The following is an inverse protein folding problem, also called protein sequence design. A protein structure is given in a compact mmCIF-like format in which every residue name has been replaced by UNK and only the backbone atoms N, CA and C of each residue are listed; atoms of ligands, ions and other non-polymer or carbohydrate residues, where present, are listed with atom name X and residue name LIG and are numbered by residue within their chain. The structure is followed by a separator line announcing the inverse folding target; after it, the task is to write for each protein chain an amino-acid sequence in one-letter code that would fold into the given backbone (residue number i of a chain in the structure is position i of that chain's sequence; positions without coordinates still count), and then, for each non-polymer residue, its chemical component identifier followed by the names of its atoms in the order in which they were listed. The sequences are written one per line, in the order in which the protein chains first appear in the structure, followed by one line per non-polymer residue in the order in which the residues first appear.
data_IF_847602279424
#
_entry.id   IF_847602279424
#
_cell.length_a   1.000
_cell.length_b   1.000
_cell.length_c   1.000
_cell.angle_alpha   90.00
_cell.angle_beta   90.00
_cell.angle_gamma   90.00
#
_symmetry.space_group_name_H-M   'P 1'
#
loop_
_entity.id
_entity.type
_entity.pdbx_description
1 polymer ?
#
# COMPACT_ATOMS: atom_id res chain seq x y z
N UNK A 1 -52.47 30.65 -9.64
CA UNK A 1 -52.74 29.23 -10.04
C UNK A 1 -51.81 28.34 -9.35
N UNK A 2 -51.44 28.46 -8.16
CA UNK A 2 -50.09 27.26 -7.97
C UNK A 2 -50.25 25.99 -8.37
N UNK A 3 -49.81 25.36 -8.95
CA UNK A 3 -50.52 23.43 -9.60
C UNK A 3 -48.76 23.31 -8.01
N UNK A 4 -49.62 22.31 -7.04
CA UNK A 4 -49.00 21.54 -6.41
C UNK A 4 -48.95 20.29 -6.74
N UNK A 5 -47.76 20.16 -7.17
CA UNK A 5 -47.36 18.65 -7.62
C UNK A 5 -46.94 17.57 -6.68
N UNK A 6 -48.10 16.90 -6.22
CA UNK A 6 -47.92 16.05 -4.83
C UNK A 6 -46.85 14.89 -5.68
N UNK A 7 -45.75 14.64 -5.77
CA UNK A 7 -44.36 13.65 -6.05
C UNK A 7 -44.84 12.89 -5.39
N UNK A 8 -45.48 10.93 -5.51
CA UNK A 8 -45.21 10.17 -4.77
C UNK A 8 -43.96 9.92 -4.40
N UNK A 9 -43.80 9.12 -3.24
CA UNK A 9 -42.32 8.55 -3.20
C UNK A 9 -41.73 7.50 -3.87
N UNK A 10 -42.91 7.08 -4.75
CA UNK A 10 -42.55 5.84 -5.97
C UNK A 10 -42.30 6.95 -7.21
N UNK A 11 -42.51 7.72 -7.44
CA UNK A 11 -42.65 8.18 -9.18
C UNK A 11 -40.75 9.49 -8.16
N UNK A 12 -40.60 9.73 -7.09
CA UNK A 12 -39.47 10.51 -7.15
C UNK A 12 -38.52 8.86 -7.07
N UNK A 13 -38.30 7.81 -6.32
CA UNK A 13 -37.56 6.79 -6.50
C UNK A 13 -37.19 6.18 -7.99
N UNK A 14 -38.62 6.55 -9.09
CA UNK A 14 -38.56 5.93 -10.40
C UNK A 14 -37.79 6.85 -11.01
N UNK A 15 -37.79 8.64 -10.92
CA UNK A 15 -37.50 9.53 -11.65
C UNK A 15 -35.73 9.48 -11.32
N UNK A 16 -35.84 9.83 -10.14
CA UNK A 16 -34.12 9.34 -9.69
C UNK A 16 -33.17 8.12 -10.23
N UNK A 17 -33.77 7.33 -10.52
CA UNK A 17 -33.09 6.18 -10.91
C UNK A 17 -32.62 6.12 -12.68
N UNK A 18 -34.00 7.25 -13.07
CA UNK A 18 -33.78 7.35 -14.44
C UNK A 18 -32.63 8.63 -14.98
N UNK A 19 -32.77 9.11 -14.54
CA UNK A 19 -31.44 10.57 -13.99
C UNK A 19 -30.28 9.76 -14.21
N UNK A 20 -30.04 9.13 -13.10
CA UNK A 20 -29.13 7.95 -12.84
C UNK A 20 -27.95 7.52 -14.03
N UNK A 21 -29.36 6.31 -14.52
CA UNK A 21 -29.20 5.74 -15.63
C UNK A 21 -29.31 6.63 -16.85
N UNK A 22 -29.98 7.60 -17.17
CA UNK A 22 -29.10 9.06 -18.04
C UNK A 22 -28.05 9.59 -17.98
N UNK A 23 -27.19 9.73 -16.83
CA UNK A 23 -25.88 10.27 -16.94
C UNK A 23 -25.37 9.31 -17.06
N UNK A 24 -25.47 8.14 -17.27
CA UNK A 24 -24.57 7.03 -17.77
C UNK A 24 -24.31 6.87 -19.08
N UNK A 25 -25.54 6.91 -19.74
CA UNK A 25 -25.96 6.40 -21.03
C UNK A 25 -25.09 7.94 -21.83
N UNK A 26 -24.76 9.55 -20.70
CA UNK A 26 -24.40 9.96 -21.54
C UNK A 26 -22.39 10.74 -21.56
N UNK A 27 -22.31 9.30 -20.65
CA UNK A 27 -20.81 9.26 -21.18
C UNK A 27 -20.47 8.38 -22.21
N UNK A 28 -19.99 8.93 -23.31
CA UNK A 28 -19.43 7.99 -24.21
C UNK A 28 -18.24 6.87 -24.43
N UNK A 29 -18.23 5.60 -23.73
CA UNK A 29 -17.64 4.83 -23.97
C UNK A 29 -16.81 4.46 -25.13
N UNK A 30 -17.39 4.99 -26.18
CA UNK A 30 -16.46 4.71 -27.65
C UNK A 30 -15.49 5.65 -27.55
N UNK A 31 -15.57 6.66 -26.69
CA UNK A 31 -14.18 7.32 -26.21
C UNK A 31 -12.88 7.30 -25.65
N UNK A 32 -13.21 6.15 -24.79
CA UNK A 32 -12.46 5.48 -24.10
C UNK A 32 -11.77 3.98 -24.65
N UNK A 33 -12.86 3.81 -25.83
CA UNK A 33 -11.76 2.34 -26.30
C UNK A 33 -11.52 3.28 -27.61
N UNK A 34 -11.74 4.26 -27.93
CA UNK A 34 -10.46 4.96 -28.87
C UNK A 34 -9.01 5.76 -28.44
N UNK A 35 -9.16 5.88 -27.04
CA UNK A 35 -7.83 6.36 -26.37
C UNK A 35 -6.85 5.24 -25.86
N UNK A 36 -7.71 4.09 -25.71
CA UNK A 36 -6.76 3.12 -25.52
C UNK A 36 -6.26 2.58 -27.09
N UNK A 37 -6.61 2.51 -27.76
CA UNK A 37 -6.53 2.08 -29.07
C UNK A 37 -5.66 2.78 -29.65
N UNK A 38 -5.66 4.04 -29.29
CA UNK A 38 -4.34 5.47 -29.91
C UNK A 38 -3.06 4.77 -28.95
N UNK A 39 -2.99 4.53 -27.70
CA UNK A 39 -2.00 4.21 -27.30
C UNK A 39 -0.99 2.67 -27.67
N UNK A 40 -1.70 1.97 -28.31
CA UNK A 40 -1.56 0.66 -28.92
C UNK A 40 -0.07 0.79 -29.33
N UNK A 41 0.73 1.62 -30.14
CA UNK A 41 1.74 1.60 -30.92
C UNK A 41 2.57 2.03 -30.99
N UNK A 42 3.80 1.57 -30.12
CA UNK A 42 4.88 2.13 -30.35
C UNK A 42 5.82 2.39 -29.04
N UNK A 43 5.15 2.00 -27.49
CA UNK A 43 6.05 2.18 -26.63
C UNK A 43 6.16 0.55 -26.25
N UNK A 44 6.89 0.20 -26.18
CA UNK A 44 7.82 -0.81 -25.32
C UNK A 44 7.43 -0.61 -24.11
N UNK A 45 6.27 -1.28 -23.64
CA UNK A 45 5.67 -1.10 -22.37
C UNK A 45 7.19 -1.48 -21.72
N UNK A 46 7.42 -0.64 -21.02
CA UNK A 46 8.61 -0.86 -20.04
C UNK A 46 7.60 -1.94 -18.78
N UNK A 47 8.08 -3.11 -18.62
CA UNK A 47 7.57 -3.99 -17.14
C UNK A 47 7.77 -3.24 -16.14
N UNK A 48 6.36 -3.14 -15.47
CA UNK A 48 6.08 -2.75 -14.43
C UNK A 48 7.34 -2.59 -13.56
N UNK A 49 8.15 -1.81 -13.35
CA UNK A 49 9.49 -2.00 -12.56
C UNK A 49 8.67 -3.03 -11.22
N UNK A 50 9.28 -3.73 -10.78
CA UNK A 50 8.42 -4.73 -10.03
C UNK A 50 8.41 -4.00 -8.60
N UNK A 51 7.99 -3.64 -8.05
CA UNK A 51 7.71 -2.45 -6.52
C UNK A 51 8.62 -3.86 -5.87
N UNK A 52 9.40 -3.45 -5.09
CA UNK A 52 10.03 -4.57 -4.53
C UNK A 52 9.35 -4.76 -2.48
N UNK A 53 8.90 -5.88 -2.91
CA UNK A 53 7.80 -6.20 -1.96
C UNK A 53 8.46 -7.06 -0.63
N UNK A 54 8.97 -6.52 0.12
CA UNK A 54 9.87 -6.92 1.47
C UNK A 54 8.91 -7.94 1.78
N UNK A 55 8.12 -8.23 1.64
CA UNK A 55 7.01 -9.20 2.88
C UNK A 55 5.52 -8.56 2.39
N UNK A 56 4.38 -9.26 2.91
CA UNK A 56 3.12 -8.48 2.86
C UNK A 56 2.53 -7.17 3.29
N UNK A 57 2.86 -6.72 4.24
CA UNK A 57 3.03 -5.80 4.98
C UNK A 57 3.53 -4.66 4.41
N UNK A 58 4.75 -4.39 4.00
CA UNK A 58 5.75 -3.36 3.98
C UNK A 58 6.67 -3.62 1.90
N UNK A 59 6.31 -2.40 1.52
CA UNK A 59 7.17 -2.37 0.50
C UNK A 59 7.97 -1.20 0.27
N UNK A 60 9.27 -1.44 -0.02
CA UNK A 60 10.33 -0.35 -0.28
C UNK A 60 10.29 0.19 -1.55
N UNK A 61 10.20 1.52 -1.76
CA UNK A 61 10.80 1.59 -3.23
C UNK A 61 12.36 2.28 -3.43
N UNK A 62 12.52 2.33 -4.86
CA UNK A 62 14.07 2.54 -4.29
C UNK A 62 14.62 3.74 -4.28
N UNK A 63 13.70 4.71 -4.35
CA UNK A 63 13.35 6.27 -3.95
C UNK A 63 13.81 6.27 -2.50
N UNK A 64 13.82 4.98 -1.40
CA UNK A 64 13.67 5.10 0.17
C UNK A 64 12.11 5.05 0.44
N UNK A 65 10.86 5.70 -0.34
CA UNK A 65 9.75 5.64 0.25
C UNK A 65 9.31 4.15 0.70
N UNK A 66 8.75 4.39 1.91
CA UNK A 66 8.41 2.93 2.78
C UNK A 66 6.53 2.99 2.39
N UNK A 67 6.09 1.99 2.04
CA UNK A 67 4.69 2.00 1.98
C UNK A 67 4.32 0.84 2.66
N UNK A 68 3.31 1.30 3.83
CA UNK A 68 2.78 0.29 5.12
C UNK A 68 1.36 -0.13 4.46
N UNK A 69 1.51 -1.28 4.18
CA UNK A 69 -0.12 -2.00 3.96
C UNK A 69 -0.78 -1.93 5.57
N UNK A 70 -2.09 -1.06 5.37
CA UNK A 70 -2.82 -1.56 5.90
C UNK A 70 -4.37 -1.86 5.61
N UNK A 71 -4.99 -2.55 6.47
CA UNK A 71 -6.24 -3.51 6.04
C UNK A 71 -7.62 -2.78 7.10
N UNK A 72 -7.09 -2.04 7.70
CA UNK A 72 -8.13 -1.60 8.86
C UNK A 72 -8.39 -0.14 8.66
N UNK A 73 -9.76 0.13 8.09
CA UNK A 73 -10.32 0.99 7.64
C UNK A 73 -10.55 2.67 8.25
N UNK A 74 -9.90 3.57 8.15
CA UNK A 74 -9.86 5.10 8.57
C UNK A 74 -11.15 6.06 8.95
N UNK A 75 -11.28 6.13 10.13
CA UNK A 75 -12.88 7.11 10.37
C UNK A 75 -12.81 7.92 11.36
N UNK A 76 -11.70 8.54 10.93
CA UNK A 76 -10.95 9.75 11.88
C UNK A 76 -10.46 8.75 13.32
N UNK A 77 -10.46 7.79 13.62
CA UNK A 77 -9.98 7.20 14.83
C UNK A 77 -8.53 7.10 15.15
N UNK A 78 -7.48 7.38 13.93
CA UNK A 78 -6.15 7.54 13.49
C UNK A 78 -5.52 6.26 13.54
N UNK A 79 -5.97 4.74 13.52
CA UNK A 79 -5.75 3.92 13.30
C UNK A 79 -4.64 3.35 12.24
N UNK A 80 -4.52 4.21 10.95
CA UNK A 80 -4.23 4.11 9.83
C UNK A 80 -2.35 5.00 10.01
N UNK A 81 -2.65 5.79 10.93
CA UNK A 81 -1.26 6.60 11.69
C UNK A 81 -0.30 6.07 12.82
N UNK A 82 -1.31 5.22 13.77
CA UNK A 82 -0.92 4.16 14.90
C UNK A 82 -0.30 3.08 14.51
N UNK A 83 -0.76 2.41 13.19
CA UNK A 83 -0.66 1.18 12.74
C UNK A 83 1.21 1.01 11.68
N UNK A 84 0.83 2.58 10.87
CA UNK A 84 1.87 2.88 9.94
C UNK A 84 3.27 3.12 10.99
N UNK A 85 2.84 4.00 12.16
CA UNK A 85 4.04 4.26 13.42
C UNK A 85 4.93 3.02 13.97
N UNK A 86 4.05 2.37 14.08
CA UNK A 86 4.52 0.83 14.55
C UNK A 86 5.10 -0.24 14.08
N UNK A 87 4.73 -0.29 12.57
CA UNK A 87 5.77 -0.78 11.12
C UNK A 87 6.58 -0.10 10.89
N UNK A 88 6.96 1.24 11.07
CA UNK A 88 8.22 2.33 11.00
C UNK A 88 9.35 2.31 12.20
N UNK A 89 8.89 1.84 13.52
CA UNK A 89 9.20 1.89 14.51
C UNK A 89 10.26 0.44 14.34
N UNK A 90 9.53 -0.36 14.04
CA UNK A 90 10.49 -1.84 14.20
C UNK A 90 11.19 -2.23 12.76
N UNK A 91 10.69 -1.23 11.71
CA UNK A 91 11.54 -1.00 10.38
C UNK A 91 13.01 0.22 11.12
N UNK A 92 12.83 0.40 11.48
CA UNK A 92 13.39 2.06 11.75
C UNK A 92 13.96 3.01 10.80
N UNK A 93 12.62 3.05 9.94
CA UNK A 93 12.71 3.82 8.75
C UNK A 93 12.95 5.24 9.28
N UNK A 94 12.83 6.24 8.26
CA UNK A 94 12.10 7.89 8.25
C UNK A 94 10.69 7.87 8.46
N UNK A 95 10.53 8.40 9.00
CA UNK A 95 8.86 8.78 9.39
C UNK A 95 8.83 9.36 8.06
N UNK A 96 9.19 10.74 7.68
CA UNK A 96 8.85 11.46 7.01
C UNK A 96 8.77 10.45 4.88
N UNK A 97 9.56 9.65 4.83
CA UNK A 97 8.97 8.75 3.85
C UNK A 97 7.98 7.56 3.53
N UNK A 98 7.13 7.56 5.05
CA UNK A 98 6.55 6.48 5.21
C UNK A 98 5.17 7.18 4.58
N UNK A 99 4.59 6.21 3.57
CA UNK A 99 2.81 6.00 2.87
C UNK A 99 2.06 5.10 3.79
N UNK A 100 0.90 4.78 2.80
CA UNK A 100 0.24 3.85 3.47
C UNK A 100 -0.50 3.31 2.40
N UNK A 101 -0.96 2.25 1.86
CA UNK A 101 -1.82 1.42 0.91
C UNK A 101 -2.72 0.77 1.57
N UNK A 102 -3.71 0.41 0.78
CA UNK A 102 -4.96 -0.47 1.12
C UNK A 102 -5.40 -1.43 0.14
N UNK A 103 -4.78 -2.66 0.73
CA UNK A 103 -5.14 -3.63 -0.25
C UNK A 103 -6.26 -4.06 -0.47
N UNK A 104 -6.43 -4.11 -2.06
CA UNK A 104 -8.56 -4.49 -2.20
C UNK A 104 -8.63 -5.72 -1.67
N UNK A 105 -9.79 -6.45 -1.33
CA UNK A 105 -10.28 -7.57 -1.12
C UNK A 105 -10.19 -8.31 -2.39
N UNK A 106 -9.89 -7.95 -3.25
CA UNK A 106 -9.95 -8.97 -4.58
C UNK A 106 -8.50 -9.31 -4.47
N UNK A 107 -7.62 -8.23 -4.22
CA UNK A 107 -6.15 -8.90 -4.19
C UNK A 107 -5.94 -9.42 -3.07
N UNK A 108 -6.78 -9.56 -1.86
CA UNK A 108 -6.64 -10.80 -0.58
C UNK A 108 -6.90 -11.67 -1.54
N UNK A 109 -7.92 -11.81 -1.39
CA UNK A 109 -8.66 -13.14 -2.18
C UNK A 109 -7.27 -14.28 -3.09
N UNK A 110 -7.14 -13.46 -3.86
CA UNK A 110 -6.14 -13.75 -5.59
C UNK A 110 -4.91 -14.30 -4.05
N UNK A 111 -4.48 -13.85 -3.22
CA UNK A 111 -3.10 -13.88 -2.59
C UNK A 111 -3.52 -14.69 -1.61
N UNK A 112 -4.56 -15.71 -1.38
CA UNK A 112 -5.19 -16.38 -0.48
C UNK A 112 -5.41 -15.80 1.21
N UNK A 113 -5.85 -14.90 1.05
CA UNK A 113 -5.82 -14.03 2.42
C UNK A 113 -4.94 -13.58 3.03
N UNK A 114 -3.68 -13.33 2.70
CA UNK A 114 -2.24 -13.11 3.63
C UNK A 114 -2.52 -11.86 4.62
N UNK A 115 -3.67 -11.00 4.49
CA UNK A 115 -3.51 -9.88 5.25
C UNK A 115 -4.83 -10.10 5.87
N UNK A 116 -5.41 -11.15 6.09
CA UNK A 116 -6.62 -11.87 6.62
C UNK A 116 -7.93 -10.86 6.91
N UNK A 117 -8.34 -10.45 7.79
CA UNK A 117 -9.40 -10.07 7.92
C UNK A 117 -9.75 -8.41 8.07
N UNK A 118 -10.61 -8.02 7.07
CA UNK A 118 -10.94 -6.26 6.67
C UNK A 118 -11.51 -5.94 7.60
N UNK A 119 -12.48 -6.45 8.66
CA UNK A 119 -13.13 -6.04 10.31
C UNK A 119 -12.49 -4.84 10.07
N UNK A 120 -13.70 -3.51 10.70
CA UNK A 120 -12.92 -2.73 11.52
C UNK A 120 -13.86 -2.52 12.19
N UNK A 121 -13.72 -2.66 13.75
CA UNK A 121 -14.81 -2.27 14.85
C UNK A 121 -14.95 -2.62 16.35
N UNK A 122 -15.26 -2.61 17.52
CA UNK A 122 -15.36 -3.07 18.77
C UNK A 122 -13.78 -2.96 18.93
N UNK A 123 -12.91 -1.74 18.85
CA UNK A 123 -12.20 -1.35 19.07
C UNK A 123 -10.64 -1.85 18.53
N UNK A 124 -10.84 -2.74 17.43
CA UNK A 124 -9.66 -3.79 17.10
C UNK A 124 -8.27 -3.48 16.26
N UNK A 125 -8.87 -2.58 15.85
CA UNK A 125 -7.90 -1.51 14.65
C UNK A 125 -6.55 -1.84 14.95
N UNK A 126 -6.58 -0.96 16.29
CA UNK A 126 -4.87 -0.92 17.30
C UNK A 126 -4.54 -2.63 17.57
N UNK A 127 -5.91 -2.93 18.57
CA UNK A 127 -5.56 -3.75 19.32
C UNK A 127 -5.02 -5.71 18.58
N UNK A 128 -6.12 -5.99 17.73
CA UNK A 128 -5.49 -6.78 17.12
C UNK A 128 -4.55 -7.17 16.11
N UNK A 129 -4.29 -5.92 15.67
CA UNK A 129 -3.30 -5.89 14.59
C UNK A 129 -1.89 -5.07 14.61
N UNK A 130 -1.30 -5.08 16.42
CA UNK A 130 -0.32 -4.69 16.92
C UNK A 130 0.48 -5.68 16.29
N UNK A 131 0.51 -6.84 16.47
CA UNK A 131 1.37 -7.34 16.96
C UNK A 131 1.69 -8.12 15.44
N UNK A 132 1.08 -8.61 14.84
CA UNK A 132 1.35 -8.58 13.37
C UNK A 132 1.80 -7.66 12.53
N UNK A 133 1.30 -6.42 12.95
CA UNK A 133 2.20 -5.34 12.17
C UNK A 133 3.65 -4.78 12.56
N UNK A 134 3.80 -5.14 13.99
CA UNK A 134 5.42 -5.55 14.61
C UNK A 134 6.25 -6.14 13.90
N UNK A 135 5.60 -7.38 13.47
CA UNK A 135 6.39 -8.68 13.18
C UNK A 135 6.54 -8.12 11.63
N UNK A 136 5.81 -7.50 11.17
CA UNK A 136 6.04 -7.17 9.47
C UNK A 136 6.93 -6.26 9.29
N UNK A 137 7.59 -5.27 9.80
CA UNK A 137 8.14 -4.31 10.17
C UNK A 137 9.46 -4.67 10.79
N UNK A 138 9.91 -5.88 11.89
CA UNK A 138 10.70 -6.43 12.33
C UNK A 138 11.31 -7.21 11.27
N UNK A 139 10.83 -7.94 10.15
CA UNK A 139 10.85 -8.92 9.31
C UNK A 139 11.19 -8.33 8.06
N UNK A 140 10.63 -7.05 7.69
CA UNK A 140 11.18 -6.54 6.29
C UNK A 140 12.71 -5.74 6.70
N UNK A 141 12.94 -5.14 8.07
CA UNK A 141 14.38 -5.09 8.52
C UNK A 141 15.55 -6.27 8.67
N UNK A 142 15.30 -6.88 9.43
CA UNK A 142 16.05 -8.10 8.78
C UNK A 142 16.42 -9.05 7.25
N UNK A 143 15.40 -8.45 6.87
CA UNK A 143 15.68 -8.81 5.06
C UNK A 143 16.72 -7.60 4.88
N UNK A 144 16.22 -6.68 5.03
CA UNK A 144 16.78 -5.31 4.54
C UNK A 144 18.34 -5.41 4.73
N UNK A 145 18.89 -5.90 6.16
CA UNK A 145 19.94 -6.15 6.98
C UNK A 145 20.32 -7.03 6.21
N UNK A 146 19.72 -8.01 6.10
CA UNK A 146 20.83 -9.15 5.45
C UNK A 146 20.77 -9.11 3.76
N UNK A 147 20.38 -8.68 2.91
CA UNK A 147 20.43 -7.65 1.83
C UNK A 147 21.71 -7.04 1.43
N UNK A 148 21.94 -6.09 2.50
CA UNK A 148 23.17 -5.14 2.74
C UNK A 148 24.76 -5.98 3.22
N UNK A 149 24.56 -7.01 3.93
CA UNK A 149 25.36 -7.59 4.58
C UNK A 149 25.92 -8.66 3.46
N UNK A 150 24.82 -9.22 2.43
CA UNK A 150 24.89 -10.24 1.39
C UNK A 150 26.17 -9.51 0.15
N UNK A 151 25.27 -7.87 0.23
CA UNK A 151 25.94 -6.79 -0.66
C UNK A 151 27.57 -6.86 -0.30
N UNK A 152 27.94 -6.79 0.80
CA UNK A 152 29.54 -6.52 1.36
C UNK A 152 30.25 -7.63 1.75
N UNK A 153 29.29 -8.94 1.51
CA UNK A 153 30.19 -9.92 2.45
C UNK A 153 30.78 -9.84 3.49
N UNK A 154 29.75 -9.64 4.56
CA UNK A 154 29.65 -9.40 5.96
C UNK A 154 28.86 -9.85 6.72
N UNK A 155 29.20 -10.19 8.13
CA UNK A 155 28.04 -10.91 8.77
C UNK A 155 27.11 -9.42 9.00
N UNK A 156 25.65 -10.01 8.91
CA UNK A 156 24.60 -9.22 9.56
C UNK A 156 24.41 -8.76 10.51
N UNK A 157 25.10 -9.26 11.74
CA UNK A 157 25.11 -8.80 13.02
C UNK A 157 25.80 -7.77 13.09
N UNK A 158 27.02 -7.42 12.07
CA UNK A 158 28.10 -6.33 11.99
C UNK A 158 27.02 -4.98 11.06
N UNK A 159 25.62 -5.05 10.98
CA UNK A 159 24.95 -3.99 9.84
C UNK A 159 23.96 -3.64 11.19
N UNK A 160 23.78 -2.22 11.00
CA UNK A 160 23.00 -1.76 11.83
C UNK A 160 21.62 -0.98 10.57
N UNK A 161 20.34 -1.19 11.12
CA UNK A 161 19.85 -0.21 10.36
C UNK A 161 19.05 1.08 11.35
N UNK A 162 19.38 2.48 10.84
CA UNK A 162 18.32 3.54 11.73
C UNK A 162 17.91 4.68 10.24
N UNK A 163 16.95 4.92 10.56
CA UNK A 163 16.91 6.04 9.94
C UNK A 163 16.53 6.01 8.27
N UNK A 164 16.13 4.63 8.39
CA UNK A 164 16.42 3.92 6.48
C UNK A 164 17.75 3.84 6.18
N UNK A 165 18.66 4.09 6.55
CA UNK A 165 20.01 3.65 6.18
C UNK A 165 20.71 2.65 7.49
N UNK A 166 21.28 1.71 6.38
CA UNK A 166 21.98 0.23 6.82
C UNK A 166 23.27 0.79 7.19
N UNK A 167 24.15 0.56 8.06
CA UNK A 167 25.44 0.99 8.20
C UNK A 167 26.23 -0.20 8.73
N UNK A 168 27.22 -0.42 8.09
CA UNK A 168 28.13 -1.55 9.10
C UNK A 168 29.46 -1.15 9.39
N UNK A 169 28.63 -1.39 11.09
CA UNK A 169 30.07 -0.63 12.21
C UNK A 169 31.52 -0.38 11.84
N UNK A 170 32.15 -1.82 11.44
CA UNK A 170 33.42 -2.05 11.19
C UNK A 170 34.33 -0.76 10.52
N UNK A 171 33.46 -1.21 9.23
CA UNK A 171 33.95 -0.78 8.21
C UNK A 171 33.44 0.95 7.86
N UNK A 172 32.45 1.73 8.21
CA UNK A 172 31.96 2.72 7.99
C UNK A 172 30.59 2.74 6.78
N UNK A 173 30.75 1.61 5.98
CA UNK A 173 29.88 1.63 4.87
C UNK A 173 28.56 1.57 4.94
N UNK A 174 27.88 2.66 3.99
CA UNK A 174 26.25 2.69 4.24
C UNK A 174 25.58 2.57 2.77
N UNK A 175 24.44 1.91 3.09
CA UNK A 175 23.45 2.28 2.18
C UNK A 175 22.02 2.42 2.37
N UNK A 176 20.92 2.84 1.57
CA UNK A 176 19.91 3.01 1.91
C UNK A 176 19.18 1.74 2.15
N UNK A 177 17.71 1.69 2.51
CA UNK A 177 16.91 0.98 2.24
C UNK A 177 16.18 0.53 0.85
N UNK A 178 15.87 1.84 0.13
CA UNK A 178 15.64 2.12 -1.29
C UNK A 178 16.92 0.87 -2.33
N UNK A 179 17.81 1.29 -1.61
CA UNK A 179 19.15 0.73 -3.20
C UNK A 179 19.21 -0.87 -2.52
N UNK A 180 18.94 -1.24 -1.94
CA UNK A 180 19.08 -3.20 -1.53
C UNK A 180 17.16 -3.60 -1.40
N UNK A 181 16.17 -2.37 -1.53
CA UNK A 181 15.02 -3.57 -1.75
C UNK A 181 15.08 -4.38 -2.48
N UNK A 182 15.32 -4.34 -3.74
CA UNK A 182 14.80 -5.09 -4.48
C UNK A 182 15.80 -6.49 -3.92
N UNK A 183 17.00 -6.56 -3.77
CA UNK A 183 17.86 -7.81 -3.22
C UNK A 183 17.17 -8.19 -1.94
N UNK A 184 16.95 -7.48 -1.33
CA UNK A 184 15.96 -7.98 -0.09
C UNK A 184 14.63 -8.32 -0.38
N UNK A 185 13.91 -8.16 -1.09
CA UNK A 185 12.50 -8.86 -1.76
C UNK A 185 12.88 -9.96 -2.26
N UNK A 186 14.25 -10.80 -3.00
CA UNK A 186 14.63 -12.17 -3.10
C UNK A 186 14.89 -12.83 -1.75
N UNK A 187 15.53 -12.80 -0.64
CA UNK A 187 15.48 -13.28 0.45
C UNK A 187 13.85 -14.23 1.11
#
# INVERSE_FOLDING_TARGET
MTTNTNTSRRHFIVGSSAIATGLAIGFDFSIMSQANAAIGTGTTAMAPLATPEIGVWVVVKPNDEVVVRIVRSEMGQGTITGLAQMVAEELECDWQKVTYDYPSPAENLKRNKVWGSYSTGGSRGIRTSEQYVRKGGAAARMMLVQAAANQWNVPASECVAKNSVITHAPSGRKTSFGKVSVAASQL
#
